data_IF_343782403327
#
_entry.id   IF_343782403327
#
_cell.length_a   1.000
_cell.length_b   1.000
_cell.length_c   1.000
_cell.angle_alpha   90.00
_cell.angle_beta   90.00
_cell.angle_gamma   90.00
#
_symmetry.space_group_name_H-M   'P 1'
#
loop_
_entity.id
_entity.type
_entity.pdbx_description
1 polymer ?
#
# COMPACT_ATOMS: atom_id res chain seq x y z
N UNK A 1 13.86 -26.91 -9.81
CA UNK A 1 12.84 -26.72 -8.24
C UNK A 1 12.43 -25.32 -7.79
N UNK A 2 11.16 -25.03 -8.62
CA UNK A 2 9.87 -23.90 -8.32
C UNK A 2 10.12 -23.94 -6.23
N UNK A 3 10.89 -23.02 -5.86
CA UNK A 3 10.49 -23.03 -4.38
C UNK A 3 9.00 -22.45 -4.16
N UNK A 4 7.98 -22.83 -3.17
CA UNK A 4 6.98 -22.78 -2.95
C UNK A 4 6.77 -21.21 -2.19
N UNK A 5 6.60 -20.38 -3.30
CA UNK A 5 6.42 -18.93 -2.92
C UNK A 5 5.44 -18.68 -1.84
N UNK A 6 5.57 -19.23 -0.76
CA UNK A 6 5.13 -18.92 0.75
C UNK A 6 4.77 -17.20 0.38
N UNK A 7 3.49 -16.84 0.76
CA UNK A 7 2.84 -15.75 0.92
C UNK A 7 3.41 -14.94 1.82
N UNK A 8 4.15 -15.08 2.96
CA UNK A 8 5.09 -14.86 4.34
C UNK A 8 6.19 -14.21 3.14
N UNK A 9 7.27 -14.97 2.29
CA UNK A 9 8.22 -14.48 1.39
C UNK A 9 7.87 -14.00 0.37
N UNK A 10 6.66 -14.07 -0.20
CA UNK A 10 6.59 -12.84 -1.59
C UNK A 10 5.79 -11.80 -0.80
N UNK A 11 5.53 -11.93 -0.20
CA UNK A 11 4.66 -10.56 0.19
C UNK A 11 5.75 -9.78 1.77
N UNK A 12 6.01 -10.24 2.20
CA UNK A 12 6.36 -10.01 4.10
C UNK A 12 8.21 -10.22 3.69
N UNK A 13 8.63 -11.19 3.52
CA UNK A 13 10.36 -11.70 3.93
C UNK A 13 11.18 -11.08 2.66
N UNK A 14 10.53 -11.03 1.39
CA UNK A 14 11.46 -10.77 0.17
C UNK A 14 12.02 -9.80 0.26
N UNK A 15 13.62 -9.01 0.14
CA UNK A 15 14.13 -8.18 0.24
C UNK A 15 13.34 -6.91 -0.91
N UNK A 16 12.77 -7.62 -2.03
CA UNK A 16 12.23 -5.99 -2.86
C UNK A 16 10.91 -5.98 -2.08
N UNK A 17 9.96 -7.06 -1.86
CA UNK A 17 8.67 -6.60 -1.17
C UNK A 17 9.04 -5.74 0.10
N UNK A 18 10.35 -6.05 1.24
CA UNK A 18 10.19 -5.07 2.39
C UNK A 18 10.81 -3.88 2.34
N UNK A 19 11.51 -3.84 0.83
CA UNK A 19 11.86 -2.36 0.09
C UNK A 19 10.13 -1.97 -0.25
N UNK A 20 9.77 -2.20 -0.74
CA UNK A 20 8.42 -1.42 -1.16
C UNK A 20 7.47 -0.84 -0.21
N UNK A 21 7.15 -1.99 1.10
CA UNK A 21 6.45 -1.91 1.97
C UNK A 21 7.28 -0.60 3.05
N UNK A 22 8.52 -0.59 3.11
CA UNK A 22 9.06 0.23 3.92
C UNK A 22 9.05 1.80 3.42
N UNK A 23 9.24 1.77 2.23
CA UNK A 23 9.00 3.27 1.60
C UNK A 23 7.12 3.63 1.71
N UNK A 24 6.62 2.86 1.46
CA UNK A 24 4.74 3.03 1.44
C UNK A 24 4.53 3.18 2.72
N UNK A 25 5.04 2.54 3.66
CA UNK A 25 4.48 2.30 5.03
C UNK A 25 5.28 4.10 6.02
N UNK A 26 6.84 3.90 5.73
CA UNK A 26 7.46 5.42 5.76
C UNK A 26 6.38 6.75 5.34
N UNK A 27 5.65 6.57 4.20
CA UNK A 27 4.52 7.57 3.63
C UNK A 27 3.84 7.84 4.21
N UNK A 28 2.94 6.51 4.33
CA UNK A 28 1.46 6.52 5.10
C UNK A 28 1.20 6.67 6.26
N UNK A 29 2.87 6.82 7.56
CA UNK A 29 2.77 6.81 8.38
C UNK A 29 1.83 5.49 8.90
N UNK A 30 2.26 3.98 8.45
CA UNK A 30 1.80 3.27 8.89
C UNK A 30 2.98 2.33 10.16
N UNK A 31 2.73 2.17 11.25
CA UNK A 31 3.45 1.42 12.36
C UNK A 31 3.67 -0.18 12.48
N UNK A 32 2.96 -0.59 11.65
CA UNK A 32 2.73 -1.82 11.89
C UNK A 32 3.78 -2.92 11.47
N UNK A 33 4.34 -3.59 12.45
CA UNK A 33 5.32 -4.69 12.65
C UNK A 33 4.20 -5.84 11.90
N UNK A 34 4.83 -5.85 10.71
CA UNK A 34 4.65 -7.10 10.10
C UNK A 34 5.49 -8.89 10.20
N UNK A 35 4.70 -9.73 10.94
CA UNK A 35 5.58 -10.84 11.43
C UNK A 35 5.17 -11.91 10.25
N UNK A 36 4.02 -11.93 9.85
CA UNK A 36 3.34 -12.93 8.58
C UNK A 36 2.60 -12.38 8.06
N UNK A 37 1.83 -13.03 6.88
CA UNK A 37 1.09 -12.33 5.86
C UNK A 37 -0.26 -12.47 6.33
N UNK A 38 -0.57 -13.54 7.01
CA UNK A 38 -2.40 -13.87 7.51
C UNK A 38 -1.88 -12.62 8.49
N UNK A 39 -1.18 -12.48 9.53
CA UNK A 39 -1.16 -10.91 10.43
C UNK A 39 -1.51 -9.68 9.73
N UNK A 40 -0.79 -9.64 8.65
CA UNK A 40 -1.05 -8.69 7.97
C UNK A 40 -2.30 -8.21 7.47
N UNK A 41 -3.03 -9.64 6.84
CA UNK A 41 -3.86 -9.44 6.30
C UNK A 41 -5.26 -9.18 7.58
N UNK A 42 -5.03 -9.53 8.23
CA UNK A 42 -5.82 -9.62 9.51
C UNK A 42 -6.11 -8.25 9.84
N UNK A 43 -5.22 -7.68 10.12
CA UNK A 43 -4.95 -5.99 10.44
C UNK A 43 -5.68 -5.08 9.45
N UNK A 44 -5.40 -5.59 8.06
CA UNK A 44 -6.05 -4.42 7.46
C UNK A 44 -7.17 -4.54 6.96
N UNK A 45 -7.70 -6.17 7.56
CA UNK A 45 -8.97 -6.50 7.24
C UNK A 45 -10.62 -6.31 8.43
N UNK A 46 -9.81 -6.03 9.40
CA UNK A 46 -10.79 -5.98 10.89
C UNK A 46 -11.53 -4.69 10.46
N UNK A 47 -12.82 -5.09 11.11
CA UNK A 47 -13.48 -4.28 10.88
C UNK A 47 -13.69 -3.21 11.55
N UNK A 48 -12.93 -3.08 12.56
CA UNK A 48 -12.23 -2.21 14.29
C UNK A 48 -11.41 -1.34 12.99
N UNK A 49 -11.08 -1.27 11.90
CA UNK A 49 -10.40 -0.11 11.50
C UNK A 49 -10.84 0.75 11.16
N UNK A 50 -12.43 1.01 11.45
CA UNK A 50 -13.42 1.60 10.33
C UNK A 50 -13.20 2.95 9.14
N UNK A 51 -13.87 3.45 9.13
CA UNK A 51 -13.91 4.48 8.19
C UNK A 51 -13.80 5.68 8.03
N UNK A 52 -12.38 6.33 8.81
CA UNK A 52 -11.54 7.24 8.38
C UNK A 52 -10.85 7.50 7.19
N UNK A 53 -10.59 8.60 7.34
CA UNK A 53 -9.40 8.60 6.26
C UNK A 53 -8.14 7.97 6.19
N UNK A 54 -8.16 7.85 7.58
CA UNK A 54 -6.40 7.39 7.50
C UNK A 54 -6.45 5.63 7.61
N UNK A 55 -7.88 5.27 8.11
CA UNK A 55 -8.07 3.51 7.27
C UNK A 55 -8.46 3.57 6.17
N UNK A 56 -8.68 4.63 5.69
CA UNK A 56 -8.65 4.44 4.55
C UNK A 56 -7.59 4.23 3.29
N UNK A 57 -6.75 5.41 4.05
CA UNK A 57 -5.36 5.55 3.14
C UNK A 57 -4.36 3.85 2.95
N UNK A 58 -4.74 3.47 4.35
CA UNK A 58 -4.11 1.90 5.04
C UNK A 58 -4.80 1.14 4.11
N UNK A 59 -5.61 1.13 3.77
CA UNK A 59 -6.61 -0.42 2.89
C UNK A 59 -5.62 0.19 1.55
N UNK A 60 -5.72 1.07 1.09
CA UNK A 60 -5.90 1.55 -0.23
C UNK A 60 -4.26 1.34 -0.43
N UNK A 61 -3.31 1.61 0.38
CA UNK A 61 -1.56 1.41 0.24
C UNK A 61 -1.51 -0.09 0.40
N UNK A 62 -2.18 -0.80 1.47
CA UNK A 62 -1.95 -2.39 1.21
C UNK A 62 -2.45 -3.16 -0.09
N UNK A 63 -3.63 -2.99 -0.40
CA UNK A 63 -4.19 -3.25 -1.53
C UNK A 63 -3.10 -2.77 -2.91
N UNK A 64 -2.64 -1.90 -3.18
CA UNK A 64 -1.74 -1.50 -4.01
C UNK A 64 -0.41 -1.91 -3.75
N UNK A 65 -0.06 -2.32 -2.49
CA UNK A 65 1.33 -3.11 -2.63
C UNK A 65 1.47 -4.29 -2.74
N UNK A 66 -0.16 -5.42 -2.61
CA UNK A 66 0.21 -6.58 -2.93
C UNK A 66 -0.58 -6.60 -4.48
N UNK A 67 -0.99 -5.86 -5.40
CA UNK A 67 -1.48 -6.03 -6.62
C UNK A 67 -0.16 -5.44 -7.26
N UNK A 68 0.83 -4.25 -6.67
CA UNK A 68 1.99 -4.04 -7.37
C UNK A 68 3.13 -5.20 -7.17
N UNK A 69 3.46 -5.80 -6.68
CA UNK A 69 4.14 -7.28 -5.66
C UNK A 69 3.75 -8.42 -6.76
N UNK A 70 2.36 -8.84 -6.95
CA UNK A 70 2.27 -9.28 -8.04
C UNK A 70 2.23 -9.37 -9.11
N UNK A 71 1.94 -7.74 -9.63
CA UNK A 71 2.23 -7.95 -11.19
C UNK A 71 3.48 -7.74 -11.67
N UNK A 72 4.48 -7.09 -10.49
CA UNK A 72 6.09 -7.16 -11.16
C UNK A 72 6.82 -8.18 -11.02
N UNK A 73 6.44 -9.26 -10.43
CA UNK A 73 7.04 -10.67 -10.41
C UNK A 73 6.21 -11.28 -11.63
N UNK A 74 5.10 -11.07 -12.06
CA UNK A 74 4.73 -11.79 -13.20
C UNK A 74 5.67 -10.80 -14.29
N UNK A 75 5.52 -9.46 -14.78
CA UNK A 75 6.55 -8.78 -15.81
C UNK A 75 8.10 -9.42 -15.57
N UNK A 76 8.83 -9.99 -14.75
CA UNK A 76 10.18 -10.59 -14.01
C UNK A 76 10.03 -11.59 -14.76
N UNK A 77 8.89 -12.51 -15.23
CA UNK A 77 8.95 -14.10 -15.15
C UNK A 77 8.39 -13.70 -16.39
N UNK A 78 7.80 -13.14 -17.12
CA UNK A 78 6.73 -13.28 -18.29
C UNK A 78 7.92 -11.97 -19.38
N UNK A 79 8.08 -10.85 -19.09
CA UNK A 79 8.58 -9.84 -19.69
C UNK A 79 10.00 -9.57 -19.78
N UNK A 80 10.84 -10.69 -19.21
CA UNK A 80 11.86 -9.69 -18.45
C UNK A 80 12.27 -8.32 -18.35
N UNK A 81 11.11 -7.46 -17.51
CA UNK A 81 11.40 -6.32 -16.84
C UNK A 81 11.71 -6.29 -15.62
N UNK A 82 12.38 -5.25 -14.91
CA UNK A 82 12.57 -5.43 -13.89
C UNK A 82 12.71 -4.00 -13.29
N UNK A 83 12.06 -3.74 -12.07
CA UNK A 83 11.54 -2.53 -11.77
C UNK A 83 12.29 -2.08 -10.08
N UNK A 84 13.04 -0.96 -9.90
CA UNK A 84 13.54 -1.20 -8.40
C UNK A 84 12.40 -0.63 -7.72
N UNK A 85 12.47 -1.20 -5.97
CA UNK A 85 11.41 -1.24 -5.12
C UNK A 85 10.89 0.64 -4.97
N UNK A 86 11.97 1.23 -4.91
CA UNK A 86 11.66 2.66 -5.13
C UNK A 86 10.45 2.92 -6.16
N UNK A 87 10.76 2.88 -7.60
CA UNK A 87 9.79 2.86 -8.76
C UNK A 87 8.42 2.38 -8.32
N UNK A 88 8.51 1.22 -8.18
CA UNK A 88 7.43 0.19 -7.90
C UNK A 88 6.34 1.17 -6.22
N UNK A 89 6.83 1.61 -5.41
CA UNK A 89 6.63 2.08 -4.36
C UNK A 89 5.70 3.74 -4.63
N UNK A 90 6.99 4.26 -5.79
CA UNK A 90 6.47 5.72 -6.30
C UNK A 90 5.29 5.66 -7.22
N UNK A 91 4.98 4.71 -7.90
CA UNK A 91 3.92 4.62 -8.88
C UNK A 91 2.25 4.05 -7.67
N UNK A 92 2.53 3.36 -6.65
CA UNK A 92 2.03 2.84 -6.13
C UNK A 92 1.01 4.22 -4.85
N UNK A 93 2.58 5.01 -4.74
CA UNK A 93 1.90 6.54 -3.80
C UNK A 93 1.22 7.63 -4.68
N UNK A 94 1.46 7.64 -6.25
CA UNK A 94 0.62 7.95 -7.35
C UNK A 94 -0.61 8.08 -7.51
N UNK A 95 -0.60 5.94 -7.19
CA UNK A 95 -2.19 5.51 -8.14
C UNK A 95 -3.05 5.96 -6.55
N UNK A 96 -2.29 5.80 -4.98
CA UNK A 96 -3.42 6.00 -3.75
C UNK A 96 -3.29 7.44 -4.01
N UNK A 97 -2.72 8.81 -4.32
CA UNK A 97 -3.38 10.12 -4.63
C UNK A 97 -4.11 9.92 -5.09
N UNK A 98 -3.93 9.67 -6.53
CA UNK A 98 -4.90 9.75 -7.60
C UNK A 98 -6.57 8.93 -7.03
N UNK A 99 -6.17 8.14 -6.15
CA UNK A 99 -7.51 7.87 -5.50
C UNK A 99 -8.04 8.41 -4.70
N UNK A 100 -7.41 8.89 -3.58
CA UNK A 100 -7.56 9.76 -2.65
C UNK A 100 -8.56 10.96 -3.33
N UNK A 101 -7.99 11.63 -4.33
CA UNK A 101 -8.84 12.88 -4.93
C UNK A 101 -10.15 12.32 -5.58
N UNK A 102 -10.17 11.36 -6.01
CA UNK A 102 -11.49 11.18 -6.75
C UNK A 102 -12.56 10.97 -5.51
N UNK A 103 -12.18 9.85 -4.46
CA UNK A 103 -13.28 10.16 -3.02
C UNK A 103 -13.91 11.32 -2.82
N UNK A 104 -15.31 10.97 -2.37
CA UNK A 104 -15.95 12.18 -1.49
C UNK A 104 -15.95 11.72 -0.37
N UNK A 105 -15.57 12.60 0.66
CA UNK A 105 -15.21 12.81 2.19
C UNK A 105 -15.72 13.89 2.76
N UNK A 106 -16.33 13.60 4.70
CA UNK A 106 -16.85 14.48 5.13
C UNK A 106 -15.34 15.56 4.99
N UNK A 107 -15.97 16.75 5.30
CA UNK A 107 -15.09 17.90 5.62
C UNK A 107 -14.75 18.10 7.20
N UNK A 108 -13.86 16.57 7.02
CA UNK A 108 -13.10 17.04 8.55
C UNK A 108 -11.52 17.50 9.06
N UNK A 109 -10.91 17.84 10.10
CA UNK A 109 -9.75 18.21 10.29
C UNK A 109 -8.88 17.23 10.13
N UNK A 110 -9.43 15.74 10.38
CA UNK A 110 -9.01 15.10 9.95
C UNK A 110 -8.34 15.08 8.30
N UNK A 111 -9.46 15.05 7.44
CA UNK A 111 -9.37 15.22 5.95
C UNK A 111 -8.06 15.90 5.38
N UNK A 112 -8.25 17.48 5.82
CA UNK A 112 -7.58 18.49 5.79
C UNK A 112 -6.02 18.60 6.59
N UNK A 113 -5.82 17.37 7.17
CA UNK A 113 -4.29 17.17 7.46
C UNK A 113 -3.57 16.22 6.59
N UNK A 114 -4.46 15.42 6.10
CA UNK A 114 -4.30 14.14 4.98
C UNK A 114 -3.96 15.32 3.75
N UNK A 115 -4.61 15.87 3.30
CA UNK A 115 -4.72 16.84 2.30
C UNK A 115 -3.19 17.56 2.17
N UNK A 116 -2.84 18.42 3.37
CA UNK A 116 -1.74 18.61 3.47
C UNK A 116 -0.71 17.73 3.14
N UNK A 117 -0.77 16.75 3.94
CA UNK A 117 0.57 15.48 3.71
C UNK A 117 0.48 15.20 2.39
N UNK A 118 -0.51 14.82 1.98
CA UNK A 118 -0.39 14.36 0.69
C UNK A 118 -0.22 15.27 -0.38
N UNK A 119 -0.48 16.28 -0.15
CA UNK A 119 -0.44 17.44 -1.34
C UNK A 119 -1.52 17.67 -2.35
N UNK A 120 -2.81 17.07 -1.85
CA UNK A 120 -4.22 16.78 -2.74
C UNK A 120 -5.08 17.72 -2.15
N UNK A 121 -6.53 17.59 -3.02
CA UNK A 121 -7.45 17.92 -2.45
C UNK A 121 -8.44 17.20 -3.03
N UNK A 122 -9.13 16.64 -1.86
CA UNK A 122 -10.11 15.36 -1.87
C UNK A 122 -11.57 15.85 -1.99
N UNK A 123 -12.85 15.52 -2.60
CA UNK A 123 -14.03 15.87 -3.16
C UNK A 123 -14.63 15.86 -1.94
N UNK A 124 -15.22 16.95 -1.54
CA UNK A 124 -16.20 16.94 -0.34
C UNK A 124 -17.77 16.63 -0.34
N UNK A 125 -17.92 15.95 0.41
CA UNK A 125 -19.20 15.26 0.61
C UNK A 125 -20.36 16.46 1.65
#
# INVERSE_FOLDING_TARGET
MQEAEDMDHLFINCKFSGGVWDKVKSRAKIHIHQSTWDDTVQEFGNDDMGNNIRSVIMRLCFAACVYSIRYERNCRIFRDEKKEPNDVAKSILENVKLKLMSLKVKNSVAVRIVEKEWGIVCKKS
#
